data_IF_530208832036
#
_entry.id   IF_530208832036
#
_cell.length_a   1.000
_cell.length_b   1.000
_cell.length_c   1.000
_cell.angle_alpha   90.00
_cell.angle_beta   90.00
_cell.angle_gamma   90.00
#
_symmetry.space_group_name_H-M   'P 1'
#
loop_
_entity.id
_entity.type
_entity.pdbx_description
1 polymer ?
#
# COMPACT_ATOMS: atom_id res chain seq x y z
N UNK A 1 -53.44 5.95 -32.47
CA UNK A 1 -52.26 5.15 -31.48
C UNK A 1 -51.02 5.52 -31.64
N UNK A 2 -50.42 6.04 -32.48
CA UNK A 2 -48.79 6.02 -32.80
C UNK A 2 -48.30 6.95 -31.83
N UNK A 3 -48.94 8.03 -31.60
CA UNK A 3 -48.41 9.02 -30.14
C UNK A 3 -48.14 9.04 -29.04
N UNK A 4 -48.92 7.60 -28.99
CA UNK A 4 -48.74 6.88 -27.13
C UNK A 4 -47.10 6.20 -27.05
N UNK A 5 -47.12 5.11 -28.04
CA UNK A 5 -46.15 4.41 -28.32
C UNK A 5 -44.80 5.16 -28.21
N UNK A 6 -44.55 6.50 -28.94
CA UNK A 6 -43.61 7.41 -29.04
C UNK A 6 -43.41 7.78 -27.08
N UNK A 7 -43.93 8.09 -26.79
CA UNK A 7 -43.94 8.69 -25.10
C UNK A 7 -43.74 7.69 -24.58
N UNK A 8 -44.08 6.38 -24.60
CA UNK A 8 -43.43 5.05 -23.69
C UNK A 8 -42.31 5.04 -24.00
N UNK A 9 -41.74 4.95 -25.19
CA UNK A 9 -40.18 4.69 -25.90
C UNK A 9 -39.54 5.92 -25.20
N UNK A 10 -39.73 7.21 -25.32
CA UNK A 10 -38.77 8.44 -24.88
C UNK A 10 -39.10 7.76 -23.35
N UNK A 11 -39.68 7.56 -22.25
CA UNK A 11 -39.65 7.86 -20.81
C UNK A 11 -38.99 6.45 -20.57
N UNK A 12 -39.12 5.57 -20.86
CA UNK A 12 -37.98 4.20 -21.55
C UNK A 12 -36.67 4.75 -21.25
N UNK A 13 -36.20 5.13 -22.53
CA UNK A 13 -34.96 4.98 -22.81
C UNK A 13 -34.45 6.68 -21.67
N UNK A 14 -35.33 7.81 -21.07
CA UNK A 14 -35.05 8.30 -20.15
C UNK A 14 -34.62 7.74 -18.97
N UNK A 15 -35.59 6.58 -18.70
CA UNK A 15 -35.47 5.84 -17.11
C UNK A 15 -34.14 5.05 -17.33
N UNK A 16 -33.60 4.65 -18.73
CA UNK A 16 -32.35 3.62 -18.74
C UNK A 16 -31.40 4.49 -18.80
N UNK A 17 -31.39 6.40 -19.15
CA UNK A 17 -30.10 6.83 -18.97
C UNK A 17 -30.24 7.37 -17.59
N UNK A 18 -31.08 7.40 -16.40
CA UNK A 18 -31.17 7.57 -15.08
C UNK A 18 -30.45 6.15 -14.77
N UNK A 19 -30.88 5.26 -14.99
CA UNK A 19 -30.19 4.47 -14.44
C UNK A 19 -28.63 3.79 -15.27
N UNK A 20 -28.40 4.85 -16.25
CA UNK A 20 -26.61 4.71 -16.59
C UNK A 20 -26.14 5.40 -15.32
N UNK A 21 -26.73 5.99 -14.76
CA UNK A 21 -25.56 6.49 -13.18
C UNK A 21 -24.72 5.78 -13.42
N UNK A 22 -23.50 6.83 -13.55
CA UNK A 22 -21.66 6.25 -13.13
C UNK A 22 -21.66 5.66 -11.89
N UNK A 23 -21.70 4.43 -11.69
CA UNK A 23 -21.21 3.35 -9.86
C UNK A 23 -19.76 4.52 -9.59
N UNK A 24 -19.76 5.55 -8.70
CA UNK A 24 -18.83 5.74 -7.60
C UNK A 24 -19.12 4.77 -5.83
N UNK A 25 -18.64 3.80 -6.15
CA UNK A 25 -18.43 3.04 -4.59
C UNK A 25 -17.72 3.42 -3.76
N UNK A 26 -18.23 3.99 -2.32
CA UNK A 26 -17.78 4.10 -1.38
C UNK A 26 -17.34 3.21 -0.81
N UNK A 27 -17.68 1.79 -0.36
CA UNK A 27 -17.80 0.81 0.01
C UNK A 27 -16.29 0.40 1.21
N UNK A 28 -15.07 1.09 0.33
CA UNK A 28 -14.03 0.68 0.46
C UNK A 28 -13.09 2.16 1.28
N UNK A 29 -13.91 3.28 1.69
CA UNK A 29 -13.72 4.68 1.68
C UNK A 29 -12.93 5.45 0.83
N UNK A 30 -13.71 5.04 -0.40
CA UNK A 30 -13.18 6.23 -1.64
C UNK A 30 -14.19 7.37 -1.66
N UNK A 31 -13.89 8.20 -2.17
CA UNK A 31 -14.71 9.82 -1.85
C UNK A 31 -14.26 10.28 -3.23
N UNK A 32 -15.47 11.10 -3.57
CA UNK A 32 -15.65 11.64 -4.82
C UNK A 32 -15.67 13.42 -4.79
N UNK A 33 -15.20 13.91 -3.50
CA UNK A 33 -15.55 15.43 -3.38
C UNK A 33 -14.37 16.09 -3.93
N UNK A 34 -13.29 15.75 -4.40
CA UNK A 34 -11.84 16.20 -4.64
C UNK A 34 -12.17 16.84 -6.60
N UNK A 35 -13.32 16.00 -7.02
CA UNK A 35 -13.46 16.45 -8.86
C UNK A 35 -11.96 15.57 -9.63
N UNK A 36 -12.47 15.26 -10.43
CA UNK A 36 -11.73 14.29 -11.37
C UNK A 36 -10.28 14.64 -12.07
N UNK A 37 -9.38 14.07 -11.30
CA UNK A 37 -7.85 14.59 -11.77
C UNK A 37 -7.60 13.85 -13.30
N UNK A 38 -6.81 14.54 -13.83
CA UNK A 38 -6.17 14.35 -15.61
C UNK A 38 -5.06 14.22 -15.42
N UNK A 39 -4.26 14.11 -14.53
CA UNK A 39 -2.67 13.60 -14.28
C UNK A 39 -2.49 13.71 -12.96
N UNK A 40 -1.36 12.59 -12.97
CA UNK A 40 -0.67 11.40 -12.21
C UNK A 40 -0.55 12.29 -10.40
N UNK A 41 -0.26 13.75 -10.91
CA UNK A 41 0.31 14.25 -9.47
C UNK A 41 -0.40 15.77 -10.12
N UNK A 42 -1.33 16.28 -9.10
CA UNK A 42 -1.55 17.84 -9.44
C UNK A 42 -1.64 18.62 -7.95
N UNK A 43 -0.74 19.79 -8.28
CA UNK A 43 -0.37 20.88 -6.89
C UNK A 43 -1.72 21.81 -6.93
N UNK A 44 -1.80 21.17 -5.32
CA UNK A 44 -3.38 21.87 -4.03
C UNK A 44 -2.89 22.78 -3.40
N UNK A 45 -3.21 23.93 -3.23
CA UNK A 45 -3.47 24.91 -2.44
C UNK A 45 -3.15 24.57 -1.33
N UNK A 46 -3.83 23.86 -0.54
CA UNK A 46 -3.88 23.52 0.56
C UNK A 46 -4.72 21.62 0.32
N UNK A 47 -4.22 20.78 0.82
CA UNK A 47 -4.92 19.36 1.13
C UNK A 47 -6.28 19.08 1.50
N UNK A 48 -7.29 18.53 1.32
CA UNK A 48 -8.65 18.68 2.03
C UNK A 48 -8.33 17.44 2.87
N UNK A 49 -7.39 17.96 3.82
CA UNK A 49 -7.51 17.07 5.16
C UNK A 49 -7.14 18.30 6.69
N UNK A 50 -8.31 17.81 7.08
CA UNK A 50 -8.65 18.34 8.66
C UNK A 50 -7.57 18.50 9.25
N UNK A 51 -7.07 19.18 10.03
CA UNK A 51 -6.25 18.78 11.55
C UNK A 51 -4.50 18.71 11.29
N UNK A 52 -4.15 18.06 11.94
CA UNK A 52 -3.07 17.61 12.05
C UNK A 52 -2.41 16.22 12.09
N UNK A 53 -1.59 15.72 11.81
CA UNK A 53 -0.98 14.13 11.78
C UNK A 53 -0.85 13.59 12.86
N UNK A 54 -1.14 12.70 13.51
CA UNK A 54 -1.10 11.83 14.55
C UNK A 54 0.08 11.70 15.03
N UNK A 55 1.01 11.05 14.02
CA UNK A 55 2.04 10.29 13.91
C UNK A 55 3.28 10.98 13.97
N UNK A 56 3.79 12.28 14.44
CA UNK A 56 4.31 12.75 14.12
C UNK A 56 5.72 12.88 15.17
N UNK A 57 5.82 11.73 16.57
CA UNK A 57 6.83 11.33 16.90
C UNK A 57 7.37 10.42 15.77
N UNK A 58 6.23 9.38 15.12
CA UNK A 58 6.72 8.32 14.83
C UNK A 58 7.50 8.59 13.43
N UNK A 59 7.00 9.93 12.69
CA UNK A 59 7.84 10.21 11.49
C UNK A 59 8.80 10.92 11.81
N UNK A 60 9.51 11.41 13.25
CA UNK A 60 10.39 12.09 13.31
C UNK A 60 11.65 10.68 13.67
N UNK A 61 11.28 9.32 14.38
CA UNK A 61 11.63 8.15 14.73
C UNK A 61 12.13 7.62 13.20
N UNK A 62 11.21 7.50 12.46
CA UNK A 62 11.35 6.87 11.28
C UNK A 62 12.66 7.80 10.42
N UNK A 63 12.74 9.36 10.37
CA UNK A 63 13.66 9.88 9.86
C UNK A 63 15.24 9.58 10.12
N UNK A 64 14.77 9.27 11.39
CA UNK A 64 16.60 9.35 12.13
C UNK A 64 17.17 8.02 11.88
N UNK A 65 15.99 6.81 11.52
CA UNK A 65 16.20 5.85 11.27
C UNK A 65 17.35 5.50 9.68
N UNK A 66 16.25 6.60 8.91
CA UNK A 66 16.72 6.39 7.47
C UNK A 66 17.84 7.59 8.20
N UNK A 67 18.57 8.43 8.53
CA UNK A 67 20.07 8.98 8.96
C UNK A 67 20.86 8.03 8.67
N UNK A 68 20.70 7.34 9.91
CA UNK A 68 21.56 6.59 9.98
C UNK A 68 21.74 5.11 9.19
N UNK A 69 20.60 4.77 9.17
CA UNK A 69 20.94 3.34 7.97
C UNK A 69 21.01 3.91 6.56
N UNK A 70 21.03 5.18 6.33
CA UNK A 70 20.61 5.63 4.84
C UNK A 70 21.63 7.15 4.14
N UNK A 71 22.97 7.49 4.69
CA UNK A 71 22.77 8.87 5.22
C UNK A 71 22.83 9.63 3.58
N UNK A 72 23.12 8.82 2.21
CA UNK A 72 23.29 8.95 1.28
C UNK A 72 21.48 9.69 0.62
N UNK A 73 20.76 8.81 1.36
CA UNK A 73 19.28 9.45 1.22
C UNK A 73 19.13 10.26 1.67
N UNK A 74 19.25 10.42 3.36
CA UNK A 74 19.05 11.34 3.99
C UNK A 74 19.52 12.59 3.65
N UNK A 75 20.90 12.82 2.81
CA UNK A 75 21.23 14.18 1.91
C UNK A 75 20.33 15.10 1.46
N UNK A 76 19.91 13.58 0.66
CA UNK A 76 19.39 14.40 -0.58
C UNK A 76 17.63 14.53 -0.93
N UNK A 77 17.22 13.74 0.55
CA UNK A 77 16.13 14.59 1.16
C UNK A 77 15.91 15.50 2.40
N UNK A 78 16.71 16.10 2.56
CA UNK A 78 17.07 16.69 4.39
C UNK A 78 16.11 17.72 3.90
N UNK A 79 16.41 18.72 3.27
CA UNK A 79 15.62 19.97 3.09
C UNK A 79 13.82 19.64 3.16
N UNK A 80 13.49 18.42 2.71
CA UNK A 80 12.04 18.33 2.72
C UNK A 80 11.61 17.69 4.32
N UNK A 81 12.47 16.88 4.51
CA UNK A 81 12.58 16.02 6.49
C UNK A 81 12.26 17.07 7.27
N UNK A 82 13.44 18.82 7.00
CA UNK A 82 13.56 19.87 8.08
C UNK A 82 12.12 20.29 7.89
N UNK A 83 11.95 20.84 6.59
CA UNK A 83 10.82 21.66 6.52
C UNK A 83 9.51 21.04 6.97
N UNK A 84 9.24 19.59 6.58
CA UNK A 84 7.99 19.10 7.63
C UNK A 84 8.17 18.82 8.87
N UNK A 85 9.52 18.91 9.69
CA UNK A 85 9.30 18.78 10.98
C UNK A 85 9.53 19.74 11.50
N UNK A 86 9.39 21.16 11.19
CA UNK A 86 9.39 22.12 11.43
C UNK A 86 7.91 22.86 11.42
N UNK A 87 7.15 22.14 10.19
CA UNK A 87 5.82 22.09 10.36
C UNK A 87 5.07 21.50 11.22
N UNK A 88 5.76 20.11 11.50
CA UNK A 88 4.98 19.37 12.72
C UNK A 88 4.91 19.99 14.35
N UNK A 89 6.19 21.02 14.51
CA UNK A 89 6.63 21.46 15.76
C UNK A 89 5.86 22.52 15.58
N UNK A 90 5.37 23.24 14.75
CA UNK A 90 4.54 24.24 15.05
C UNK A 90 2.83 24.76 15.08
N UNK A 91 2.54 22.86 14.77
CA UNK A 91 1.48 22.36 15.23
C UNK A 91 1.04 21.48 13.85
N UNK A 92 1.33 21.56 13.10
CA UNK A 92 0.83 20.29 11.92
C UNK A 92 -0.10 20.76 11.57
N UNK A 93 -0.97 21.92 10.82
CA UNK A 93 -2.25 22.32 10.23
C UNK A 93 -1.79 22.02 9.13
N UNK A 94 -2.68 21.34 8.86
CA UNK A 94 -2.56 21.14 6.89
C UNK A 94 -3.00 22.90 5.88
N UNK A 95 -3.48 23.48 6.58
CA UNK A 95 -3.18 25.22 6.40
C UNK A 95 -1.83 25.84 6.38
N UNK A 96 -1.14 25.41 6.89
CA UNK A 96 0.05 26.28 7.35
C UNK A 96 0.94 25.97 6.55
N UNK A 97 0.86 24.60 6.26
CA UNK A 97 2.18 23.85 5.48
C UNK A 97 3.13 24.77 4.50
N UNK A 98 2.23 25.63 3.36
CA UNK A 98 2.85 26.70 2.65
C UNK A 98 4.07 27.38 3.16
N UNK A 99 4.22 27.91 4.72
CA UNK A 99 4.45 28.67 5.36
C UNK A 99 5.89 27.93 5.61
N UNK A 100 5.85 27.25 5.91
CA UNK A 100 7.24 26.44 5.50
C UNK A 100 8.20 25.53 4.66
N UNK A 101 7.41 26.42 3.33
CA UNK A 101 7.70 25.82 2.04
C UNK A 101 7.27 24.30 1.15
N UNK A 102 6.35 23.65 1.93
CA UNK A 102 6.05 22.38 1.70
C UNK A 102 4.77 22.71 0.52
N UNK A 103 5.08 22.07 -0.59
CA UNK A 103 4.38 21.78 -1.68
C UNK A 103 3.32 20.72 -1.91
N UNK A 104 2.65 20.23 -1.33
CA UNK A 104 1.25 19.47 -1.86
C UNK A 104 0.81 19.07 -3.14
N UNK A 105 1.26 17.60 -3.47
CA UNK A 105 0.86 17.60 -5.13
C UNK A 105 -0.20 16.23 -4.42
N UNK A 106 -1.46 16.46 -4.64
CA UNK A 106 -2.36 15.27 -4.33
C UNK A 106 -2.54 14.17 -5.96
N UNK A 107 -2.40 12.87 -5.30
CA UNK A 107 -2.55 11.94 -6.23
C UNK A 107 -4.02 11.18 -6.85
N UNK A 108 -3.87 11.51 -8.21
CA UNK A 108 -5.05 10.84 -8.79
C UNK A 108 -5.52 9.48 -8.40
N UNK A 109 -4.91 8.72 -8.01
CA UNK A 109 -5.62 7.29 -7.20
C UNK A 109 -5.80 6.97 -8.54
N UNK A 110 -6.68 5.44 -8.03
CA UNK A 110 -6.83 4.45 -8.45
C UNK A 110 -8.10 4.27 -10.04
N UNK A 111 -8.91 5.22 -9.51
CA UNK A 111 -9.69 5.74 -10.16
C UNK A 111 -9.95 7.32 -10.95
N UNK A 112 -9.09 7.66 -10.65
CA UNK A 112 -8.92 9.43 -10.89
C UNK A 112 -9.72 10.23 -10.20
N UNK A 113 -9.90 9.78 -9.24
CA UNK A 113 -11.28 10.62 -8.12
C UNK A 113 -10.18 10.89 -6.74
N UNK A 114 -8.70 10.81 -6.47
CA UNK A 114 -8.17 10.82 -5.48
C UNK A 114 -8.10 9.51 -4.64
N UNK A 115 -8.76 8.64 -5.16
CA UNK A 115 -8.64 7.40 -4.00
C UNK A 115 -7.36 6.46 -4.39
N UNK A 116 -6.53 6.61 -3.98
CA UNK A 116 -5.68 5.42 -3.96
C UNK A 116 -5.65 4.67 -3.03
N UNK A 117 -4.98 3.76 -3.61
CA UNK A 117 -5.00 2.40 -3.01
C UNK A 117 -4.02 2.03 -2.32
N UNK A 118 -4.72 1.87 -0.51
CA UNK A 118 -3.80 1.04 0.38
C UNK A 118 -3.90 -0.11 0.42
N UNK A 119 -3.07 -0.96 0.96
CA UNK A 119 -2.39 -2.12 1.10
C UNK A 119 -1.93 -2.27 2.25
N UNK A 120 -1.50 -3.41 3.44
CA UNK A 120 -0.81 -3.28 4.34
C UNK A 120 0.11 -4.75 4.97
N UNK A 121 1.74 -4.70 4.66
CA UNK A 121 2.11 -5.60 5.29
C UNK A 121 2.56 -5.61 6.32
N UNK A 122 3.51 -6.69 7.39
CA UNK A 122 3.76 -6.87 8.77
C UNK A 122 5.09 -7.72 8.49
N UNK A 123 5.64 -7.74 9.19
CA UNK A 123 6.79 -8.53 9.70
C UNK A 123 6.31 -9.67 10.74
N UNK A 124 5.94 -11.13 10.53
CA UNK A 124 5.07 -12.08 11.12
C UNK A 124 6.33 -12.40 11.86
N UNK A 125 5.31 -12.55 13.33
CA UNK A 125 6.18 -13.42 14.11
C UNK A 125 6.00 -15.35 14.05
N UNK A 126 6.82 -16.16 13.65
CA UNK A 126 6.56 -17.45 13.34
C UNK A 126 7.18 -18.04 14.33
N UNK A 127 6.20 -18.99 15.42
CA UNK A 127 6.60 -19.60 16.21
C UNK A 127 7.33 -21.14 15.51
N UNK A 128 8.42 -21.69 15.84
CA UNK A 128 8.76 -22.66 15.58
C UNK A 128 9.99 -23.47 16.86
N UNK A 129 10.42 -24.69 16.55
CA UNK A 129 10.94 -25.34 17.28
C UNK A 129 12.75 -25.50 16.30
N UNK A 130 13.86 -25.43 17.42
CA UNK A 130 15.11 -26.32 16.75
C UNK A 130 15.26 -27.01 16.24
N UNK A 131 15.26 -28.25 17.29
CA UNK A 131 15.17 -29.64 17.29
C UNK A 131 14.48 -30.65 16.52
N UNK A 132 14.87 -31.50 16.03
CA UNK A 132 13.82 -32.88 15.69
C UNK A 132 13.11 -33.33 16.80
N UNK A 133 13.69 -33.84 17.40
CA UNK A 133 12.68 -34.13 19.12
C UNK A 133 12.22 -33.41 20.30
N UNK A 134 11.91 -31.98 19.72
CA UNK A 134 11.35 -30.76 19.76
C UNK A 134 10.31 -30.17 19.34
N UNK A 135 10.43 -30.77 17.80
CA UNK A 135 9.30 -30.52 16.65
C UNK A 135 8.01 -31.92 17.32
N UNK A 136 6.92 -31.35 17.81
CA UNK A 136 6.13 -32.29 18.36
C UNK A 136 4.77 -31.89 18.15
N UNK A 137 3.76 -31.94 18.01
CA UNK A 137 2.32 -31.54 17.37
C UNK A 137 2.31 -30.56 16.21
N UNK A 138 1.91 -29.41 16.48
CA UNK A 138 2.12 -28.66 15.22
C UNK A 138 3.81 -28.07 14.97
N UNK A 139 4.69 -28.43 15.28
CA UNK A 139 5.83 -27.97 14.62
C UNK A 139 6.83 -28.76 13.45
N UNK A 140 5.85 -29.21 12.68
CA UNK A 140 6.64 -29.82 12.05
C UNK A 140 6.79 -29.84 10.53
N UNK A 141 7.07 -28.50 10.14
CA UNK A 141 7.72 -27.75 8.91
C UNK A 141 8.78 -26.67 9.02
N UNK A 142 9.57 -27.38 8.48
CA UNK A 142 10.98 -26.40 8.11
C UNK A 142 11.12 -25.37 7.56
N UNK A 143 11.12 -24.30 8.07
CA UNK A 143 11.65 -23.16 7.44
C UNK A 143 13.88 -23.21 7.04
N UNK A 144 13.73 -23.10 5.68
CA UNK A 144 14.66 -23.54 4.94
C UNK A 144 15.88 -22.00 4.92
N UNK A 145 16.85 -22.13 4.71
CA UNK A 145 17.97 -21.22 4.68
C UNK A 145 18.32 -21.80 3.16
N UNK A 146 18.88 -20.50 2.47
CA UNK A 146 19.15 -20.79 1.24
C UNK A 146 20.52 -21.31 1.10
N UNK A 147 20.42 -21.78 0.09
CA UNK A 147 21.63 -23.22 -0.63
C UNK A 147 22.75 -22.26 -0.72
N UNK A 148 24.16 -22.93 -0.38
CA UNK A 148 25.59 -21.94 -0.66
C UNK A 148 25.43 -22.36 -2.48
N UNK A 149 26.25 -21.64 -3.41
CA UNK A 149 26.54 -21.90 -4.35
C UNK A 149 26.77 -22.90 -5.46
N UNK A 150 27.84 -23.80 -5.02
CA UNK A 150 28.24 -24.69 -6.04
C UNK A 150 27.01 -25.46 -6.16
N UNK A 151 25.81 -25.39 -5.93
CA UNK A 151 24.60 -26.38 -6.63
C UNK A 151 23.65 -26.02 -7.09
N UNK A 152 23.71 -24.26 -7.35
CA UNK A 152 22.80 -23.25 -7.41
C UNK A 152 21.91 -23.75 -9.09
N UNK A 153 22.40 -24.72 -10.36
CA UNK A 153 22.11 -25.10 -11.06
C UNK A 153 20.66 -26.22 -11.22
N UNK A 154 20.96 -26.80 -9.77
CA UNK A 154 20.21 -28.23 -9.58
C UNK A 154 19.21 -27.67 -8.67
N UNK A 155 19.24 -26.80 -7.69
CA UNK A 155 17.89 -26.68 -6.99
C UNK A 155 17.01 -25.48 -7.18
N UNK A 156 16.60 -25.26 -8.56
CA UNK A 156 15.33 -24.79 -8.63
C UNK A 156 14.40 -26.36 -8.59
N UNK A 157 14.23 -26.38 -7.28
CA UNK A 157 12.83 -27.51 -7.19
C UNK A 157 11.44 -26.84 -6.93
N UNK A 158 10.54 -27.47 -7.72
CA UNK A 158 9.46 -26.39 -7.31
C UNK A 158 8.76 -26.75 -6.02
N UNK A 159 7.83 -25.83 -5.58
CA UNK A 159 7.45 -26.20 -3.95
C UNK A 159 7.21 -27.58 -3.57
N UNK A 160 6.33 -28.24 -4.79
CA UNK A 160 5.98 -29.46 -4.41
C UNK A 160 6.94 -30.16 -4.24
N UNK A 161 8.39 -30.25 -4.73
CA UNK A 161 9.07 -31.14 -4.96
C UNK A 161 10.37 -30.68 -3.73
N UNK A 162 10.17 -29.51 -2.86
CA UNK A 162 10.63 -29.12 -1.61
C UNK A 162 9.96 -30.06 -0.54
N UNK A 163 8.31 -30.27 -0.52
CA UNK A 163 7.65 -30.81 0.36
C UNK A 163 7.80 -32.38 0.24
N UNK A 164 8.32 -32.91 -0.31
CA UNK A 164 8.31 -34.62 -0.53
C UNK A 164 9.46 -35.32 0.38
N UNK A 165 9.24 -35.77 1.44
CA UNK A 165 10.19 -36.33 2.25
C UNK A 165 10.93 -37.24 1.04
N UNK A 166 12.62 -36.26 1.24
CA UNK A 166 13.68 -37.15 0.95
C UNK A 166 13.97 -38.64 1.20
N UNK A 167 13.32 -39.19 0.11
CA UNK A 167 13.65 -40.84 -0.13
C UNK A 167 15.16 -41.12 0.11
N UNK A 168 15.88 -40.67 1.32
CA UNK A 168 17.46 -41.19 1.38
C UNK A 168 16.85 -42.53 2.73
N UNK A 169 16.33 -43.43 2.18
CA UNK A 169 16.72 -44.64 2.82
C UNK A 169 18.04 -45.34 1.79
N UNK A 170 19.15 -44.62 2.21
CA UNK A 170 20.17 -45.86 1.64
C UNK A 170 20.27 -45.94 2.93
N UNK A 171 19.68 -47.80 2.34
CA UNK A 171 20.61 -48.99 3.38
C UNK A 171 21.92 -48.72 3.72
N UNK A 172 22.56 -48.35 5.22
CA UNK A 172 23.64 -49.12 5.85
C UNK A 172 23.59 -50.83 5.81
N UNK A 173 23.62 -51.37 5.05
CA UNK A 173 24.50 -53.01 5.72
C UNK A 173 26.14 -52.75 6.18
#
# INVERSE_FOLDING_TARGET
MKGRWAKYVATGVMLAMLAACSSKPTDRGQQYKDGKFTQPFSLVNQPDAVGAPINAGDFAEQVDQIRSASPRLYTNQSNVYNAVQNWLRSGGDTRTMRQFGIDAWQMEGTDNYGNVQFTGYYTPVVQARHTRQTRQGAFQYPIRARARSSILSIVCRQNADAYRPALRSTQAR
#
